data_IF_796799316822
#
_entry.id   IF_796799316822
#
_cell.length_a   1.000
_cell.length_b   1.000
_cell.length_c   1.000
_cell.angle_alpha   90.00
_cell.angle_beta   90.00
_cell.angle_gamma   90.00
#
_symmetry.space_group_name_H-M   'P 1'
#
loop_
_entity.id
_entity.type
_entity.pdbx_description
1 polymer ?
#
# COMPACT_ATOMS: atom_id res chain seq x y z
N UNK A 1 -25.79 -47.34 -38.04
CA UNK A 1 -26.48 -48.56 -38.52
C UNK A 1 -26.50 -50.05 -37.68
N UNK A 2 -27.07 -50.20 -36.89
CA UNK A 2 -28.16 -50.70 -36.27
C UNK A 2 -28.47 -49.86 -35.14
N UNK A 3 -29.79 -49.37 -35.27
CA UNK A 3 -30.16 -49.11 -33.79
C UNK A 3 -31.44 -50.46 -33.77
N UNK A 4 -31.68 -50.98 -31.93
CA UNK A 4 -32.86 -50.93 -31.47
C UNK A 4 -33.00 -50.88 -30.41
N UNK A 5 -33.06 -50.25 -29.13
CA UNK A 5 -33.68 -50.56 -27.81
C UNK A 5 -35.77 -49.78 -28.81
N UNK A 6 -36.83 -50.19 -27.94
CA UNK A 6 -37.29 -50.29 -26.32
C UNK A 6 -38.17 -51.36 -26.03
N UNK A 7 -38.45 -51.30 -24.58
CA UNK A 7 -39.64 -51.24 -24.15
C UNK A 7 -39.95 -51.47 -22.87
N UNK A 8 -39.87 -50.62 -22.10
CA UNK A 8 -41.00 -50.31 -21.02
C UNK A 8 -41.71 -51.33 -20.03
N UNK A 9 -42.50 -51.38 -18.91
CA UNK A 9 -42.88 -50.18 -18.54
C UNK A 9 -42.81 -50.70 -16.66
N UNK A 10 -42.77 -49.40 -15.82
CA UNK A 10 -43.18 -49.08 -14.87
C UNK A 10 -44.04 -49.83 -13.86
N UNK A 11 -43.04 -50.30 -12.72
CA UNK A 11 -43.58 -49.18 -11.07
C UNK A 11 -44.98 -49.18 -11.08
N UNK A 12 -45.01 -49.50 -9.54
CA UNK A 12 -45.86 -49.45 -8.13
C UNK A 12 -46.12 -50.73 -7.53
N UNK A 13 -45.58 -49.78 -6.12
CA UNK A 13 -46.30 -50.56 -5.10
C UNK A 13 -46.39 -51.78 -4.27
N UNK A 14 -45.94 -52.51 -3.41
CA UNK A 14 -46.24 -51.84 -2.21
C UNK A 14 -45.45 -53.05 -1.53
N UNK A 15 -44.57 -53.11 -0.37
CA UNK A 15 -44.86 -52.99 1.43
C UNK A 15 -44.96 -54.84 1.59
N UNK A 16 -43.90 -54.73 2.11
CA UNK A 16 -43.55 -55.20 3.85
C UNK A 16 -42.33 -55.10 4.23
N UNK A 17 -42.05 -54.02 4.89
CA UNK A 17 -40.91 -54.08 6.10
C UNK A 17 -40.40 -55.52 6.41
N UNK A 18 -38.90 -55.10 6.24
CA UNK A 18 -37.85 -55.45 7.44
C UNK A 18 -36.91 -54.17 8.25
N UNK A 19 -37.15 -53.80 8.57
CA UNK A 19 -36.10 -53.23 9.91
C UNK A 19 -35.02 -52.76 9.42
N UNK A 20 -34.36 -52.26 8.86
CA UNK A 20 -32.89 -51.06 9.23
C UNK A 20 -32.94 -49.68 9.82
N UNK A 21 -32.62 -49.73 11.36
CA UNK A 21 -32.25 -48.53 11.49
C UNK A 21 -31.35 -48.56 11.30
N UNK A 22 -31.21 -47.46 9.97
CA UNK A 22 -30.43 -46.10 9.91
C UNK A 22 -30.34 -44.98 11.05
N UNK A 23 -29.19 -45.22 11.95
CA UNK A 23 -29.03 -44.50 13.02
C UNK A 23 -28.37 -43.06 12.26
N UNK A 24 -29.30 -42.30 11.87
CA UNK A 24 -28.50 -40.85 11.30
C UNK A 24 -28.01 -40.33 12.42
N UNK A 25 -26.28 -40.53 12.31
CA UNK A 25 -25.50 -39.52 12.80
C UNK A 25 -25.13 -38.11 12.71
N UNK A 26 -26.65 -37.52 12.37
CA UNK A 26 -26.29 -35.73 12.09
C UNK A 26 -25.06 -35.51 12.88
N UNK A 27 -24.15 -35.57 12.45
CA UNK A 27 -22.84 -34.66 13.04
C UNK A 27 -23.07 -33.22 12.79
N UNK A 28 -23.75 -32.84 14.46
CA UNK A 28 -24.06 -31.38 14.62
C UNK A 28 -22.59 -30.79 14.05
N UNK A 29 -22.52 -29.55 13.10
CA UNK A 29 -21.43 -28.77 13.10
C UNK A 29 -21.29 -27.90 14.83
N UNK A 30 -20.04 -27.64 15.22
CA UNK A 30 -20.03 -26.69 16.10
C UNK A 30 -20.37 -25.52 16.30
N UNK A 31 -21.77 -25.32 16.37
CA UNK A 31 -22.00 -23.78 16.25
C UNK A 31 -21.44 -22.96 17.43
N UNK A 32 -20.48 -22.06 17.22
CA UNK A 32 -19.79 -21.18 17.68
C UNK A 32 -20.95 -20.41 19.00
N UNK A 33 -20.27 -21.00 20.10
CA UNK A 33 -21.36 -20.59 21.59
C UNK A 33 -20.74 -19.45 21.95
N UNK A 34 -20.63 -18.95 21.61
CA UNK A 34 -19.82 -17.19 21.97
C UNK A 34 -20.37 -16.34 23.02
N UNK A 35 -21.75 -16.43 23.41
CA UNK A 35 -22.88 -15.71 24.30
C UNK A 35 -23.84 -16.42 24.62
N UNK A 36 -24.27 -16.70 26.05
CA UNK A 36 -25.29 -17.04 27.09
C UNK A 36 -26.60 -17.12 26.54
N UNK A 37 -26.79 -16.39 25.57
CA UNK A 37 -28.15 -16.45 24.46
C UNK A 37 -27.68 -17.86 23.69
N UNK A 38 -27.20 -17.81 22.97
CA UNK A 38 -26.77 -18.67 21.67
C UNK A 38 -26.63 -19.89 22.69
N UNK A 39 -25.59 -19.86 23.45
CA UNK A 39 -25.99 -21.51 25.10
C UNK A 39 -27.30 -21.87 24.72
N UNK A 40 -28.50 -20.76 25.72
CA UNK A 40 -29.53 -21.54 25.82
C UNK A 40 -30.30 -21.67 24.72
N UNK A 41 -30.13 -21.36 23.77
CA UNK A 41 -30.99 -22.18 22.15
C UNK A 41 -30.33 -23.10 21.59
N UNK A 42 -28.83 -23.64 21.70
CA UNK A 42 -28.27 -25.01 21.45
C UNK A 42 -28.89 -25.61 22.69
N UNK A 43 -28.94 -25.68 23.55
CA UNK A 43 -29.41 -26.32 24.65
C UNK A 43 -30.99 -27.00 24.25
N UNK A 44 -31.81 -25.99 23.96
CA UNK A 44 -32.85 -25.83 23.71
C UNK A 44 -33.27 -26.79 22.82
N UNK A 45 -32.54 -26.49 21.62
CA UNK A 45 -32.51 -27.26 20.17
C UNK A 45 -32.24 -29.36 20.30
N UNK A 46 -31.55 -29.37 21.14
CA UNK A 46 -31.37 -30.25 21.95
C UNK A 46 -31.96 -31.47 22.82
N UNK A 47 -33.29 -30.44 23.31
CA UNK A 47 -34.34 -31.25 24.19
C UNK A 47 -33.40 -31.69 25.52
N UNK A 48 -32.51 -30.55 26.11
CA UNK A 48 -32.13 -30.94 27.17
C UNK A 48 -32.19 -29.58 28.21
N UNK A 49 -33.29 -28.91 28.34
CA UNK A 49 -33.49 -28.03 29.75
C UNK A 49 -33.16 -28.36 30.98
N UNK A 50 -32.33 -27.70 31.77
CA UNK A 50 -32.16 -28.00 32.97
C UNK A 50 -30.70 -28.59 33.27
N UNK A 51 -30.62 -29.62 32.84
CA UNK A 51 -29.31 -30.52 33.05
C UNK A 51 -28.17 -30.01 32.60
N UNK A 52 -27.02 -29.88 33.58
CA UNK A 52 -25.37 -29.42 33.49
C UNK A 52 -25.17 -28.33 33.50
N UNK A 53 -25.13 -27.21 34.23
CA UNK A 53 -24.57 -26.24 34.33
C UNK A 53 -23.18 -26.44 34.54
N UNK A 54 -22.16 -27.41 35.11
CA UNK A 54 -21.09 -27.55 35.70
C UNK A 54 -20.40 -27.97 33.61
N UNK A 55 -21.10 -28.65 32.78
CA UNK A 55 -20.24 -29.29 31.85
C UNK A 55 -20.08 -28.37 30.84
N UNK A 56 -21.54 -27.26 30.51
CA UNK A 56 -21.24 -25.98 29.95
C UNK A 56 -20.78 -25.33 30.39
N UNK A 57 -20.34 -24.59 31.92
CA UNK A 57 -19.79 -23.97 31.96
C UNK A 57 -18.62 -24.11 31.98
N UNK A 58 -18.01 -25.57 32.22
CA UNK A 58 -16.39 -26.17 31.38
C UNK A 58 -16.15 -26.09 30.45
N UNK A 59 -17.08 -26.33 29.50
CA UNK A 59 -16.84 -26.14 27.90
C UNK A 59 -17.09 -24.60 27.72
N UNK A 60 -18.03 -23.93 28.04
CA UNK A 60 -17.44 -22.38 27.70
C UNK A 60 -16.03 -21.67 28.50
N UNK A 61 -15.40 -21.85 29.74
CA UNK A 61 -14.16 -21.76 29.94
C UNK A 61 -13.41 -22.21 29.09
N UNK A 62 -13.68 -23.75 29.00
CA UNK A 62 -12.19 -23.47 27.68
C UNK A 62 -12.63 -23.18 26.77
N UNK A 63 -13.16 -22.75 25.96
CA UNK A 63 -13.56 -21.93 24.80
C UNK A 63 -12.97 -20.85 24.96
N UNK A 64 -13.34 -19.59 26.21
CA UNK A 64 -13.11 -18.61 26.51
C UNK A 64 -11.77 -18.96 26.89
N UNK A 65 -11.05 -19.73 27.88
CA UNK A 65 -9.64 -19.93 27.69
C UNK A 65 -8.21 -20.24 26.00
N UNK A 66 -9.31 -20.84 25.53
CA UNK A 66 -8.61 -21.23 24.09
C UNK A 66 -9.26 -19.35 22.85
N UNK A 67 -10.32 -19.15 23.46
CA UNK A 67 -10.51 -17.77 22.86
C UNK A 67 -9.47 -16.63 23.64
N UNK A 68 -9.01 -16.71 24.47
CA UNK A 68 -7.54 -16.36 25.23
C UNK A 68 -6.40 -16.71 24.79
N UNK A 69 -6.91 -16.88 23.38
CA UNK A 69 -5.30 -16.75 22.77
C UNK A 69 -4.76 -15.03 22.99
N UNK A 70 -3.77 -15.17 23.68
CA UNK A 70 -2.96 -14.35 24.18
C UNK A 70 -2.75 -13.05 23.60
N UNK A 71 -3.97 -11.98 24.19
CA UNK A 71 -3.63 -10.56 24.24
C UNK A 71 -2.67 -9.92 23.58
N UNK A 72 -1.85 -10.59 22.41
CA UNK A 72 -0.75 -9.61 22.00
C UNK A 72 -0.40 -8.56 23.15
N UNK A 73 1.16 -8.89 24.00
CA UNK A 73 1.48 -7.93 24.56
C UNK A 73 0.89 -6.33 23.63
N UNK A 74 0.82 -5.33 24.57
CA UNK A 74 0.06 -4.11 24.47
C UNK A 74 1.64 -3.96 23.47
N UNK A 75 1.10 -3.37 21.94
CA UNK A 75 2.53 -2.87 21.18
C UNK A 75 2.75 -2.01 21.55
N UNK A 76 4.33 -2.03 21.61
CA UNK A 76 5.28 -0.96 22.11
C UNK A 76 4.95 0.17 21.37
N UNK A 77 5.49 1.87 22.01
CA UNK A 77 5.15 2.89 21.26
C UNK A 77 5.75 2.94 20.03
N UNK A 78 7.21 1.78 19.65
CA UNK A 78 7.58 2.35 18.60
C UNK A 78 6.94 1.02 17.20
N UNK A 79 6.29 0.15 18.02
CA UNK A 79 5.72 -0.99 16.82
C UNK A 79 4.27 -0.21 16.35
N UNK A 80 3.60 0.90 17.41
CA UNK A 80 2.45 1.82 17.14
C UNK A 80 3.37 2.79 15.95
N UNK A 81 4.47 2.96 16.43
CA UNK A 81 4.52 4.53 15.81
C UNK A 81 5.07 3.88 14.01
N UNK A 82 5.82 2.45 14.03
CA UNK A 82 6.38 1.97 12.61
C UNK A 82 4.85 1.45 12.17
N UNK A 83 4.16 0.90 13.11
CA UNK A 83 2.97 0.41 11.75
C UNK A 83 2.14 1.43 11.23
N UNK A 84 2.41 2.61 12.36
CA UNK A 84 1.12 3.49 12.08
C UNK A 84 1.96 5.22 10.69
N UNK A 85 3.08 4.96 10.60
CA UNK A 85 3.87 5.56 9.87
C UNK A 85 3.83 4.61 8.03
N UNK A 86 3.58 3.20 8.18
CA UNK A 86 3.94 2.20 7.49
C UNK A 86 2.15 2.40 6.45
N UNK A 87 1.34 2.08 7.30
CA UNK A 87 0.19 2.43 7.00
C UNK A 87 -0.20 3.73 5.95
N UNK A 88 0.55 4.94 6.85
CA UNK A 88 0.35 6.16 6.34
C UNK A 88 1.23 6.60 4.59
N UNK A 89 2.33 5.65 4.88
CA UNK A 89 3.00 6.04 3.83
C UNK A 89 2.70 5.34 2.57
N UNK A 90 1.75 3.67 2.79
CA UNK A 90 1.66 2.99 1.94
C UNK A 90 0.02 3.41 1.26
N UNK A 91 -0.85 3.98 2.16
CA UNK A 91 -2.09 4.85 1.57
C UNK A 91 -1.35 5.70 0.15
N UNK A 92 -0.64 6.32 0.47
CA UNK A 92 0.05 7.45 -0.04
C UNK A 92 1.07 6.66 -1.57
N UNK A 93 1.62 5.87 -0.98
CA UNK A 93 1.80 5.20 -2.23
C UNK A 93 0.94 4.65 -2.98
N UNK A 94 -0.11 4.23 -2.72
CA UNK A 94 -1.71 3.51 -3.50
C UNK A 94 -2.15 4.30 -4.10
N UNK A 95 -2.23 5.90 -3.72
CA UNK A 95 -2.64 6.56 -3.77
C UNK A 95 -2.28 7.53 -4.97
N UNK A 96 -0.97 7.36 -5.15
CA UNK A 96 0.42 8.08 -6.71
C UNK A 96 0.48 6.46 -7.28
N UNK A 97 -0.80 5.47 -7.69
CA UNK A 97 -0.80 4.44 -8.43
C UNK A 97 0.37 3.41 -8.09
N UNK A 98 1.30 3.48 -6.71
CA UNK A 98 2.66 3.33 -6.87
C UNK A 98 1.87 1.63 -6.23
N UNK A 99 2.99 0.05 -6.56
CA UNK A 99 3.18 -0.82 -6.00
C UNK A 99 3.17 -0.91 -4.39
N UNK A 100 2.18 -1.60 -3.60
CA UNK A 100 2.20 -1.64 -2.12
C UNK A 100 2.76 -3.08 -1.68
N UNK A 101 3.92 -3.96 -2.82
CA UNK A 101 3.33 -5.51 -2.37
C UNK A 101 4.19 -6.15 -3.67
N UNK A 102 4.42 -6.76 -3.51
CA UNK A 102 5.58 -8.06 -4.02
C UNK A 102 5.21 -9.61 -3.92
N UNK A 103 4.85 -10.48 -5.21
CA UNK A 103 5.19 -11.84 -4.71
C UNK A 103 6.48 -12.21 -3.94
N UNK A 104 5.61 -13.48 -2.91
CA UNK A 104 6.87 -14.21 -2.27
C UNK A 104 7.76 -15.25 -2.71
N UNK A 105 7.00 -15.58 -3.73
CA UNK A 105 7.56 -17.02 -4.54
C UNK A 105 7.73 -16.89 -5.98
N UNK A 106 8.47 -17.76 -6.04
CA UNK A 106 8.53 -17.44 -7.96
C UNK A 106 7.44 -18.71 -8.56
N UNK A 107 6.82 -19.48 -7.56
CA UNK A 107 5.90 -20.01 -8.39
C UNK A 107 4.21 -20.01 -7.65
N UNK A 108 3.34 -20.08 -8.49
CA UNK A 108 1.94 -19.48 -8.17
C UNK A 108 1.65 -20.15 -7.10
N UNK A 109 2.38 -21.47 -6.65
CA UNK A 109 1.35 -22.11 -5.28
C UNK A 109 1.96 -21.74 -4.16
N UNK A 110 3.28 -20.93 -4.00
CA UNK A 110 3.94 -20.03 -3.26
C UNK A 110 3.98 -18.50 -3.25
N UNK A 111 2.94 -18.01 -4.08
CA UNK A 111 2.68 -16.66 -4.05
C UNK A 111 1.92 -16.08 -3.34
N UNK A 112 2.39 -15.20 -1.84
CA UNK A 112 1.67 -14.50 -0.76
C UNK A 112 2.05 -13.20 -1.44
N UNK A 113 1.23 -12.21 -1.57
CA UNK A 113 2.19 -10.62 -1.41
C UNK A 113 2.87 -10.17 -0.41
N UNK A 114 3.68 -9.97 -0.30
CA UNK A 114 4.81 -9.48 0.50
C UNK A 114 4.33 -7.81 0.66
N UNK A 115 3.99 -7.35 1.72
CA UNK A 115 3.90 -5.93 1.76
C UNK A 115 4.91 -5.13 2.25
N UNK A 116 5.39 -4.20 1.35
CA UNK A 116 6.33 -3.13 2.13
C UNK A 116 6.37 -3.08 3.57
N UNK A 117 7.72 -2.99 4.06
CA UNK A 117 8.06 -2.55 5.57
C UNK A 117 9.34 -1.38 5.47
N UNK A 118 9.00 -0.70 6.58
CA UNK A 118 9.82 0.40 7.08
C UNK A 118 11.20 -0.27 7.15
N UNK A 119 12.35 0.34 6.39
CA UNK A 119 13.64 -0.41 6.57
C UNK A 119 14.61 0.24 7.54
N UNK A 120 14.16 2.04 7.21
CA UNK A 120 15.03 2.99 7.50
C UNK A 120 13.72 4.15 8.11
N UNK A 121 14.26 5.01 8.63
CA UNK A 121 14.31 5.93 9.44
C UNK A 121 15.39 6.98 9.30
N UNK A 122 14.78 8.35 9.42
CA UNK A 122 15.81 9.67 9.86
C UNK A 122 15.33 10.97 9.36
N UNK A 123 15.29 12.02 10.21
CA UNK A 123 14.56 13.24 10.35
C UNK A 123 12.94 13.51 9.62
N UNK A 124 12.35 12.01 10.12
CA UNK A 124 10.84 12.73 9.87
C UNK A 124 10.62 11.65 8.37
N UNK A 125 11.96 11.08 7.88
CA UNK A 125 11.73 10.62 6.58
C UNK A 125 11.72 9.34 6.76
N UNK A 126 11.05 8.64 6.01
CA UNK A 126 11.35 6.96 5.83
C UNK A 126 11.66 5.98 4.78
N UNK A 127 12.21 5.13 4.43
CA UNK A 127 12.47 3.80 3.76
C UNK A 127 11.00 3.09 3.80
N UNK A 128 10.31 2.70 2.89
CA UNK A 128 9.73 1.74 2.63
C UNK A 128 10.55 0.66 1.32
N UNK A 129 10.73 -0.59 2.42
CA UNK A 129 11.39 -1.89 1.14
C UNK A 129 10.56 -2.95 1.21
N UNK A 130 10.72 -3.84 -0.24
CA UNK A 130 10.22 -5.07 0.09
C UNK A 130 11.13 -5.78 -1.31
N UNK A 131 11.17 -7.29 -1.08
CA UNK A 131 12.24 -7.63 -2.09
C UNK A 131 10.63 -8.85 -2.29
N UNK A 132 10.88 -9.51 -3.43
CA UNK A 132 10.42 -10.61 -3.78
C UNK A 132 10.41 -11.37 -5.33
N UNK A 133 9.42 -11.33 -5.97
CA UNK A 133 9.35 -12.67 -7.32
C UNK A 133 8.45 -11.47 -7.97
N UNK A 134 8.17 -11.31 -9.46
CA UNK A 134 7.60 -11.11 -9.83
C UNK A 134 7.17 -11.76 -11.65
N UNK A 135 6.33 -12.48 -11.85
CA UNK A 135 6.10 -13.07 -13.26
C UNK A 135 5.76 -12.47 -14.46
N UNK A 136 6.59 -12.14 -15.27
CA UNK A 136 6.57 -11.44 -16.14
C UNK A 136 6.09 -12.25 -17.77
N UNK A 137 6.34 -13.33 -17.93
CA UNK A 137 5.53 -13.94 -19.19
C UNK A 137 6.23 -15.60 -19.13
N UNK A 138 5.57 -16.46 -18.99
CA UNK A 138 5.62 -18.01 -19.76
C UNK A 138 7.20 -18.28 -20.35
N UNK A 139 7.34 -17.40 -21.27
CA UNK A 139 8.91 -17.44 -21.50
C UNK A 139 10.02 -17.05 -20.43
N UNK A 140 9.69 -16.01 -20.00
CA UNK A 140 10.40 -15.52 -19.30
C UNK A 140 10.93 -15.52 -17.84
N UNK A 141 9.94 -16.89 -17.33
CA UNK A 141 9.52 -16.75 -16.25
C UNK A 141 9.44 -15.42 -14.83
N UNK A 142 9.76 -15.89 -13.50
CA UNK A 142 9.96 -15.44 -12.55
C UNK A 142 11.06 -14.19 -12.05
N UNK A 143 11.09 -13.89 -11.95
CA UNK A 143 12.47 -12.78 -11.62
C UNK A 143 12.34 -12.26 -10.43
N UNK A 144 13.62 -12.13 -9.42
CA UNK A 144 13.88 -11.28 -8.10
C UNK A 144 13.41 -9.70 -8.91
N UNK A 145 12.95 -9.17 -7.84
CA UNK A 145 12.26 -7.53 -8.03
C UNK A 145 12.30 -7.04 -6.48
N UNK A 146 12.16 -6.07 -6.48
CA UNK A 146 12.55 -5.04 -5.13
C UNK A 146 11.70 -3.78 -5.61
N UNK A 147 10.89 -3.28 -4.65
CA UNK A 147 10.60 -2.00 -4.69
C UNK A 147 10.83 -1.41 -3.36
N UNK A 148 11.39 0.08 -3.68
CA UNK A 148 11.81 1.20 -2.51
C UNK A 148 10.86 2.47 -3.03
N UNK A 149 10.43 2.85 -1.45
CA UNK A 149 10.10 4.03 -1.35
C UNK A 149 10.85 4.99 -0.37
N UNK A 150 10.53 6.67 -0.69
CA UNK A 150 11.04 7.40 0.27
C UNK A 150 9.75 8.34 0.53
N UNK A 151 9.15 7.80 1.93
CA UNK A 151 8.27 8.56 2.32
C UNK A 151 8.55 10.21 3.44
N UNK A 152 7.89 10.96 3.10
CA UNK A 152 8.08 12.26 3.98
C UNK A 152 6.16 12.72 4.13
N UNK A 153 6.77 14.14 5.18
CA UNK A 153 5.69 14.99 5.06
C UNK A 153 6.18 15.66 5.19
N UNK A 154 5.60 17.18 4.30
CA UNK A 154 5.57 18.61 4.28
C UNK A 154 4.24 19.46 4.45
N UNK A 155 4.34 20.36 4.10
CA UNK A 155 3.14 21.67 3.99
C UNK A 155 1.93 21.40 3.18
N UNK A 156 2.19 20.79 2.24
CA UNK A 156 1.03 20.30 1.34
C UNK A 156 0.79 18.73 1.97
N UNK A 157 1.29 17.79 2.68
CA UNK A 157 1.01 16.87 3.38
C UNK A 157 2.00 15.63 3.34
N UNK A 158 0.97 14.43 3.38
CA UNK A 158 2.36 13.05 2.85
C UNK A 158 2.59 12.87 1.55
N UNK A 159 3.84 12.68 1.21
CA UNK A 159 4.80 12.76 -0.35
C UNK A 159 5.70 11.26 -0.01
N UNK A 160 5.30 10.30 -1.27
CA UNK A 160 5.92 9.30 -1.52
C UNK A 160 6.75 9.02 -2.57
N UNK A 161 7.52 8.83 -2.77
CA UNK A 161 8.92 9.03 -4.30
C UNK A 161 9.38 7.41 -4.64
N UNK A 162 9.47 6.81 -5.27
CA UNK A 162 9.72 5.55 -5.94
C UNK A 162 11.70 5.95 -6.20
N UNK A 163 11.64 4.97 -5.52
CA UNK A 163 13.80 4.72 -5.56
C UNK A 163 13.73 3.60 -6.59
N UNK A 164 15.10 3.69 -7.08
CA UNK A 164 15.65 1.98 -7.14
C UNK A 164 15.65 1.02 -5.96
N UNK A 165 15.42 -0.26 -6.38
CA UNK A 165 14.99 -1.44 -5.83
C UNK A 165 16.48 -1.85 -4.71
N UNK A 166 17.50 -1.16 -5.28
CA UNK A 166 18.54 -1.16 -4.34
C UNK A 166 18.76 0.02 -3.21
N UNK A 167 18.01 0.87 -2.95
CA UNK A 167 18.21 1.77 -2.32
C UNK A 167 17.47 1.43 -1.12
N UNK A 168 17.73 1.07 0.37
CA UNK A 168 17.35 1.11 1.42
C UNK A 168 17.35 1.98 2.87
N UNK A 169 18.13 3.03 2.62
CA UNK A 169 18.09 4.02 3.80
C UNK A 169 17.84 5.15 3.18
N UNK A 170 17.52 6.18 3.97
CA UNK A 170 16.94 7.57 3.62
C UNK A 170 18.36 8.53 3.36
N UNK A 171 19.18 8.35 3.89
CA UNK A 171 20.28 8.70 3.11
C UNK A 171 21.06 8.50 2.05
N UNK A 172 20.78 7.20 1.40
CA UNK A 172 21.12 6.55 -0.02
C UNK A 172 19.92 7.23 -0.89
N UNK A 173 18.44 7.17 -0.29
CA UNK A 173 17.16 7.73 -0.87
C UNK A 173 17.49 9.54 -1.62
N UNK A 174 18.00 10.15 -0.45
CA UNK A 174 18.44 11.61 -0.34
C UNK A 174 19.67 11.70 -1.87
N UNK A 175 20.39 11.23 -1.44
CA UNK A 175 21.64 11.22 -2.41
C UNK A 175 21.40 10.74 -4.11
N UNK A 176 20.34 9.97 -4.16
CA UNK A 176 19.87 9.56 -5.29
C UNK A 176 19.12 10.68 -5.94
N UNK A 177 18.20 11.37 -5.14
CA UNK A 177 16.91 12.06 -5.71
C UNK A 177 17.95 13.41 -5.66
N UNK A 178 19.08 13.81 -4.97
CA UNK A 178 19.69 14.92 -4.84
C UNK A 178 20.46 15.27 -7.10
N UNK A 179 19.96 16.34 -7.41
CA UNK A 179 20.47 16.44 -8.43
C UNK A 179 21.99 16.72 -8.55
N UNK A 180 22.56 16.35 -9.56
CA UNK A 180 24.15 16.52 -9.49
C UNK A 180 24.71 17.54 -9.48
N UNK A 181 23.75 18.93 -10.07
CA UNK A 181 23.58 20.36 -9.96
C UNK A 181 23.48 21.06 -8.92
N UNK A 182 22.59 20.15 -7.94
CA UNK A 182 22.65 21.06 -6.72
C UNK A 182 23.81 20.50 -5.80
N UNK A 183 23.90 19.17 -5.82
CA UNK A 183 25.37 18.61 -5.13
C UNK A 183 26.46 20.04 -5.44
N UNK A 184 26.95 20.04 -6.65
CA UNK A 184 27.67 21.21 -7.13
C UNK A 184 27.38 22.55 -6.45
N UNK A 185 26.37 23.00 -6.23
CA UNK A 185 26.12 23.93 -5.82
C UNK A 185 26.01 24.45 -4.21
N UNK A 186 25.76 23.07 -3.42
CA UNK A 186 26.26 23.35 -2.19
C UNK A 186 27.29 23.27 -1.81
N UNK A 187 28.49 22.59 -2.55
CA UNK A 187 29.61 22.77 -2.35
C UNK A 187 30.15 23.79 -2.99
N UNK A 188 29.45 24.77 -3.54
CA UNK A 188 30.26 26.22 -4.14
C UNK A 188 29.49 26.72 -2.64
N UNK A 189 28.74 26.64 -1.51
CA UNK A 189 28.35 27.53 -0.66
C UNK A 189 27.28 28.04 -0.89
N UNK A 190 26.43 28.02 -2.34
CA UNK A 190 25.48 28.42 -2.79
C UNK A 190 24.26 28.04 -1.68
N UNK A 191 23.23 29.36 -1.63
CA UNK A 191 22.09 29.55 -1.03
C UNK A 191 21.20 28.13 -2.17
N UNK A 192 20.41 27.25 -1.30
CA UNK A 192 19.39 26.22 -1.75
C UNK A 192 18.42 26.24 -1.26
N UNK A 193 17.12 26.77 -1.74
CA UNK A 193 15.63 26.58 -1.28
C UNK A 193 15.12 25.11 -1.92
N UNK A 194 14.04 24.47 -1.15
CA UNK A 194 13.20 23.77 -2.16
C UNK A 194 11.66 23.98 -1.67
N UNK A 195 10.92 23.55 -3.07
CA UNK A 195 9.49 23.51 -2.68
C UNK A 195 9.16 22.33 -3.48
N UNK A 196 8.04 21.12 -3.06
CA UNK A 196 8.08 19.96 -3.47
C UNK A 196 8.96 19.12 -4.07
N UNK A 197 9.05 18.91 -5.39
CA UNK A 197 10.31 18.34 -6.54
C UNK A 197 10.93 19.39 -7.02
N UNK A 198 11.41 20.22 -6.65
CA UNK A 198 11.53 21.53 -7.49
C UNK A 198 13.19 22.11 -6.23
N UNK A 199 14.31 22.16 -6.79
CA UNK A 199 14.96 23.34 -5.95
C UNK A 199 15.26 24.10 -6.84
N UNK A 200 15.53 25.84 -5.82
CA UNK A 200 15.64 26.97 -6.60
C UNK A 200 17.37 27.36 -5.77
N UNK A 201 18.00 27.16 -7.31
CA UNK A 201 19.45 27.66 -6.65
C UNK A 201 19.88 29.40 -6.76
N UNK A 202 20.45 29.35 -5.96
CA UNK A 202 21.14 30.78 -5.89
C UNK A 202 21.87 31.41 -6.97
N UNK A 203 21.39 32.46 -7.87
CA UNK A 203 22.21 32.38 -9.02
C UNK A 203 22.73 34.05 -9.29
N UNK A 204 23.05 34.49 -10.50
CA UNK A 204 23.25 36.18 -10.82
C UNK A 204 22.11 36.60 -11.34
N UNK A 205 22.33 37.53 -11.87
CA UNK A 205 21.48 38.24 -12.43
C UNK A 205 20.70 37.63 -14.10
N UNK A 206 22.16 37.65 -14.46
CA UNK A 206 22.40 37.31 -15.94
C UNK A 206 21.64 35.88 -16.22
N UNK A 207 21.40 34.73 -15.06
CA UNK A 207 20.84 33.64 -15.48
C UNK A 207 19.49 33.69 -14.64
N UNK A 208 19.02 34.59 -14.04
CA UNK A 208 18.06 34.59 -13.45
C UNK A 208 16.54 33.89 -14.20
N UNK A 209 15.62 32.75 -13.65
CA UNK A 209 14.95 32.64 -14.25
C UNK A 209 13.65 33.53 -14.36
N UNK A 210 13.06 33.56 -15.57
CA UNK A 210 12.61 34.66 -16.20
C UNK A 210 11.12 33.97 -15.55
N UNK A 211 9.59 35.13 -15.32
CA UNK A 211 8.64 35.15 -15.23
C UNK A 211 7.70 33.92 -16.15
N UNK A 212 7.12 33.03 -15.48
CA UNK A 212 5.92 32.32 -16.32
C UNK A 212 7.26 30.70 -16.65
N UNK A 213 8.53 30.95 -15.69
CA UNK A 213 9.12 29.50 -15.76
C UNK A 213 8.72 28.13 -15.55
N UNK A 214 8.08 27.75 -16.38
CA UNK A 214 7.80 26.59 -16.14
C UNK A 214 8.65 25.17 -15.72
N UNK A 215 8.12 24.23 -14.93
CA UNK A 215 8.32 22.68 -14.41
C UNK A 215 8.64 22.31 -15.84
N UNK A 216 9.75 21.30 -15.86
CA UNK A 216 9.78 19.86 -16.79
C UNK A 216 8.48 19.32 -17.11
N UNK A 217 7.62 19.40 -16.18
CA UNK A 217 6.47 18.91 -15.95
C UNK A 217 5.48 19.38 -17.04
N UNK A 218 5.23 19.68 -17.63
CA UNK A 218 4.48 20.51 -18.43
C UNK A 218 3.70 19.23 -19.40
N UNK A 219 1.52 19.64 -19.43
CA UNK A 219 1.31 19.22 -20.12
C UNK A 219 0.22 19.95 -20.32
N UNK A 220 -0.02 19.52 -21.62
CA UNK A 220 -1.17 20.38 -22.72
C UNK A 220 -2.82 19.96 -21.93
N UNK A 221 -3.68 21.33 -21.64
CA UNK A 221 -4.95 20.93 -20.79
C UNK A 221 -5.94 20.78 -22.05
N UNK A 222 -6.81 20.41 -21.61
CA UNK A 222 -8.00 20.50 -23.09
C UNK A 222 -8.09 22.06 -24.11
N UNK A 223 -7.93 22.90 -23.46
CA UNK A 223 -7.89 23.71 -24.56
C UNK A 223 -6.06 23.78 -25.29
N UNK A 224 -5.49 23.29 -25.31
CA UNK A 224 -4.12 22.94 -25.76
C UNK A 224 -3.05 24.03 -24.84
N UNK A 225 -3.13 24.53 -23.57
CA UNK A 225 -2.37 25.18 -22.85
C UNK A 225 -1.76 24.65 -22.48
N UNK A 226 -0.61 25.03 -22.23
CA UNK A 226 0.96 24.38 -21.40
C UNK A 226 0.51 24.17 -19.86
N UNK A 227 0.26 23.89 -19.35
CA UNK A 227 0.06 23.89 -17.38
C UNK A 227 1.48 23.02 -17.00
N UNK A 228 1.80 23.23 -16.01
CA UNK A 228 2.69 22.75 -14.90
C UNK A 228 2.27 22.78 -13.69
N UNK A 229 2.70 21.82 -12.50
CA UNK A 229 2.13 22.00 -11.56
C UNK A 229 3.18 23.72 -10.33
N UNK A 230 4.08 23.81 -11.18
CA UNK A 230 5.02 24.73 -10.69
C UNK A 230 5.08 25.97 -11.21
N UNK A 231 4.52 27.12 -11.11
CA UNK A 231 4.42 28.67 -11.37
C UNK A 231 5.81 29.76 -10.79
N UNK A 232 5.90 30.37 -11.58
CA UNK A 232 7.42 31.06 -11.19
C UNK A 232 7.26 32.71 -11.65
N UNK A 233 6.81 33.46 -10.04
CA UNK A 233 6.41 34.76 -10.51
C UNK A 233 8.01 35.61 -10.29
N UNK A 234 8.46 35.89 -11.35
CA UNK A 234 10.03 36.61 -11.11
C UNK A 234 9.53 38.13 -10.74
N UNK A 235 8.17 38.97 -10.96
CA UNK A 235 8.15 40.00 -10.16
C UNK A 235 7.80 39.96 -8.61
N UNK A 236 7.06 39.04 -8.71
CA UNK A 236 7.00 39.09 -7.08
C UNK A 236 7.71 37.99 -6.36
N UNK A 237 8.87 37.51 -6.31
CA UNK A 237 9.61 36.63 -6.66
C UNK A 237 8.95 35.02 -5.69
N UNK A 238 8.13 34.71 -6.39
CA UNK A 238 7.26 33.55 -5.40
C UNK A 238 6.99 32.95 -6.67
N UNK A 239 7.44 31.26 -5.86
CA UNK A 239 6.87 29.90 -6.37
C UNK A 239 5.86 29.61 -6.06
N UNK A 240 5.12 29.38 -6.78
CA UNK A 240 3.53 28.23 -6.41
C UNK A 240 3.69 27.12 -6.98
N UNK A 241 3.19 26.23 -6.41
CA UNK A 241 3.14 24.96 -6.41
C UNK A 241 0.99 24.35 -6.73
N UNK A 242 0.66 23.99 -7.68
CA UNK A 242 -0.72 23.60 -8.03
C UNK A 242 -0.36 22.64 -8.54
N UNK A 243 -0.70 21.05 -7.90
CA UNK A 243 -0.87 20.13 -8.61
C UNK A 243 -1.85 19.47 -8.30
N UNK A 244 -2.02 18.68 -9.95
CA UNK A 244 -3.66 18.19 -10.30
C UNK A 244 -4.41 17.28 -8.49
N UNK A 245 -3.89 16.79 -7.82
CA UNK A 245 -4.51 15.76 -6.72
C UNK A 245 -4.87 17.61 -5.58
N UNK A 246 -4.56 18.39 -6.08
CA UNK A 246 -5.29 19.93 -5.42
C UNK A 246 -4.61 20.13 -4.19
N UNK A 247 -3.46 19.63 -3.42
CA UNK A 247 -2.88 19.69 -2.79
C UNK A 247 -1.39 21.06 -2.85
N UNK A 248 -1.68 22.28 -2.39
CA UNK A 248 -0.79 22.66 -2.36
C UNK A 248 0.54 23.35 -1.38
N UNK A 249 1.47 23.31 -2.06
CA UNK A 249 2.37 24.16 -1.24
C UNK A 249 2.26 25.25 -0.60
N UNK A 250 2.56 25.59 0.76
CA UNK A 250 2.76 27.10 0.54
C UNK A 250 3.25 28.00 0.26
N UNK A 251 3.63 29.12 -0.90
CA UNK A 251 4.22 29.65 -1.81
C UNK A 251 5.80 30.14 -1.07
N UNK A 252 6.51 29.77 -1.76
CA UNK A 252 8.21 29.76 -1.36
C UNK A 252 9.03 31.64 -2.28
N UNK A 253 8.68 31.63 -1.25
CA UNK A 253 9.26 34.15 -1.06
C UNK A 253 11.19 33.65 -1.81
N UNK A 254 11.06 34.15 -2.82
CA UNK A 254 12.64 33.96 -3.10
C UNK A 254 13.27 35.23 -4.16
N UNK A 255 13.95 35.91 -2.66
CA UNK A 255 14.13 37.52 -2.98
C UNK A 255 15.78 37.76 -3.43
N UNK A 256 16.07 36.63 -4.12
CA UNK A 256 17.58 36.46 -4.83
C UNK A 256 17.16 36.05 -6.56
N UNK A 257 18.17 36.22 -6.87
CA UNK A 257 18.08 35.71 -8.81
C UNK A 257 18.13 33.86 -8.09
N UNK A 258 17.52 32.98 -8.97
CA UNK A 258 17.31 31.75 -8.79
C UNK A 258 17.35 31.11 -10.28
N UNK A 259 17.83 30.11 -10.23
CA UNK A 259 17.65 28.80 -11.23
C UNK A 259 17.09 27.51 -10.77
N UNK A 260 15.81 27.48 -11.30
CA UNK A 260 15.29 26.17 -11.12
C UNK A 260 15.81 24.75 -11.07
N UNK A 261 15.86 23.79 -10.59
CA UNK A 261 15.56 22.60 -11.09
C UNK A 261 15.11 21.51 -10.54
N UNK A 262 14.58 20.59 -11.67
CA UNK A 262 13.11 19.48 -11.02
C UNK A 262 14.05 18.57 -10.65
N UNK A 263 13.59 17.95 -9.15
CA UNK A 263 14.00 16.47 -8.92
C UNK A 263 13.39 15.43 -9.65
N UNK A 264 13.93 13.77 -10.80
CA UNK A 264 13.93 13.40 -11.29
C UNK A 264 13.64 12.12 -9.95
N UNK A 265 12.63 11.46 -10.15
CA UNK A 265 12.38 9.88 -9.21
C UNK A 265 12.03 9.25 -10.74
N UNK A 266 11.51 7.63 -9.93
CA UNK A 266 11.06 6.84 -10.75
C UNK A 266 9.42 6.86 -10.91
N UNK A 267 9.11 7.07 -12.12
CA UNK A 267 7.34 6.68 -12.24
C UNK A 267 6.90 5.52 -11.06
N UNK A 268 5.71 6.00 -10.78
CA UNK A 268 4.93 4.95 -10.22
C UNK A 268 4.56 3.88 -10.70
N UNK A 269 4.13 2.75 -10.26
CA UNK A 269 3.83 1.51 -11.02
C UNK A 269 5.34 0.60 -11.31
N UNK A 270 4.62 0.02 -12.71
CA UNK A 270 5.69 -1.47 -12.94
C UNK A 270 6.16 -0.78 -14.26
N UNK A 271 6.54 0.45 -14.34
CA UNK A 271 7.33 1.14 -15.66
C UNK A 271 9.07 1.37 -14.71
N UNK A 272 9.96 1.46 -15.59
CA UNK A 272 11.02 2.10 -15.84
C UNK A 272 11.56 3.80 -16.05
N UNK A 273 10.76 4.03 -15.97
CA UNK A 273 10.31 5.22 -16.97
C UNK A 273 10.69 6.46 -15.90
N UNK A 274 11.10 7.40 -15.96
CA UNK A 274 11.44 8.64 -15.11
C UNK A 274 9.85 9.38 -14.76
N UNK A 275 9.29 10.00 -13.56
CA UNK A 275 8.47 10.53 -13.20
C UNK A 275 8.69 11.57 -12.36
N UNK A 276 7.87 12.63 -11.99
CA UNK A 276 8.21 13.63 -11.04
C UNK A 276 8.39 13.14 -9.48
N UNK A 277 9.36 14.10 -8.37
CA UNK A 277 9.53 13.57 -7.18
C UNK A 277 8.18 13.77 -6.15
N UNK A 278 7.27 14.75 -7.19
CA UNK A 278 5.54 14.85 -6.35
C UNK A 278 4.48 14.61 -6.74
#
# INVERSE_FOLDING_TARGET
MVLLDPLRSRNLKNLLMKLERTVSTTVLSPAVIDSPAALADALRASNLPGARSKTAIAKLRRARATARQVASPPSDLASRLVSALTVRCTAEIARRGGETGIESGEKASALRTLPLRLVDREAGLVVLHVEGWRYYSRAYGSRRASLSYLCGHDDAGDWAVRLPGTVTTVTAALTWLTPAAVTKALAAGKQIDRQGDIYAIATSRAHDAPTGWLGDDWRKDPDGRRVTSHHWDATNRLLTHHPDDGRTHRALRLDHPVRFLQQRAYAHGRSGVWGTGD
#
